data_IF_610179754570
#
_entry.id   IF_610179754570
#
_cell.length_a   1.000
_cell.length_b   1.000
_cell.length_c   1.000
_cell.angle_alpha   90.00
_cell.angle_beta   90.00
_cell.angle_gamma   90.00
#
_symmetry.space_group_name_H-M   'P 1'
#
loop_
_entity.id
_entity.type
_entity.pdbx_description
1 polymer ?
#
# COMPACT_ATOMS: atom_id res chain seq x y z
N UNK A 1 1.69 -9.31 0.17
CA UNK A 1 1.36 -9.03 1.39
C UNK A 1 0.13 -8.41 1.71
N UNK A 2 -0.29 -8.36 2.86
CA UNK A 2 -1.61 -7.52 2.95
C UNK A 2 -1.93 -7.18 4.07
N UNK A 3 -2.44 -5.87 4.45
CA UNK A 3 -2.93 -5.05 5.58
C UNK A 3 -3.81 -4.28 5.19
N UNK A 4 -4.80 -3.95 6.59
CA UNK A 4 -5.91 -3.66 6.85
C UNK A 4 -5.52 -2.06 7.23
N UNK A 5 -5.89 -1.14 6.01
CA UNK A 5 -5.59 0.55 6.79
C UNK A 5 -6.79 1.00 7.54
N UNK A 6 -6.74 1.69 8.08
CA UNK A 6 -7.32 2.84 9.18
C UNK A 6 -7.73 4.12 8.79
N UNK A 7 -7.32 4.44 7.77
CA UNK A 7 -7.27 5.36 7.22
C UNK A 7 -7.12 5.79 5.63
N UNK A 8 -7.97 5.77 4.56
CA UNK A 8 -7.22 6.16 2.78
C UNK A 8 -6.13 6.69 2.69
N UNK A 9 -5.36 6.58 2.00
CA UNK A 9 -4.21 6.54 1.73
C UNK A 9 -4.73 8.29 0.88
N UNK A 10 -3.75 8.97 0.78
CA UNK A 10 -4.17 10.49 0.38
C UNK A 10 -3.66 10.73 -1.49
N UNK A 11 -4.03 11.06 -2.40
CA UNK A 11 -3.42 11.17 -3.37
C UNK A 11 -2.26 11.31 -3.80
N UNK A 12 -1.26 12.12 -3.06
CA UNK A 12 -0.16 12.02 -3.08
C UNK A 12 0.41 10.77 -2.88
N UNK A 13 0.28 9.98 -2.03
CA UNK A 13 0.75 8.42 -1.76
C UNK A 13 0.23 7.98 -2.23
N UNK A 14 -0.78 7.93 -2.90
CA UNK A 14 -1.56 7.13 -4.69
C UNK A 14 -0.57 7.26 -5.69
N UNK A 15 -0.60 8.77 -5.84
CA UNK A 15 0.59 8.40 -7.04
C UNK A 15 2.05 8.60 -6.65
N UNK A 16 2.80 8.95 -5.88
CA UNK A 16 4.19 8.55 -5.01
C UNK A 16 4.10 6.96 -5.00
N UNK A 17 3.42 6.05 -4.67
CA UNK A 17 4.04 4.82 -4.82
C UNK A 17 3.00 3.96 -5.73
N UNK A 18 2.66 4.73 -6.60
CA UNK A 18 1.87 4.08 -7.95
C UNK A 18 0.85 3.23 -7.98
N UNK A 19 -0.02 3.24 -6.45
CA UNK A 19 -0.94 2.30 -6.12
C UNK A 19 -2.14 2.14 -7.35
N UNK A 20 -2.44 1.01 -7.43
CA UNK A 20 -3.35 0.34 -8.42
C UNK A 20 -4.65 0.31 -6.97
N UNK A 21 -5.76 1.09 -7.44
CA UNK A 21 -7.29 1.80 -6.67
C UNK A 21 -7.86 0.09 -7.15
N UNK A 22 -8.63 -0.92 -6.65
CA UNK A 22 -9.87 -1.74 -6.71
C UNK A 22 -10.46 -1.48 -5.79
N UNK A 23 -11.80 -0.67 -6.44
CA UNK A 23 -13.05 -0.60 -5.39
C UNK A 23 -13.78 -1.70 -5.63
N UNK A 24 -13.90 -2.76 -4.60
CA UNK A 24 -14.81 -3.94 -4.27
C UNK A 24 -16.46 -3.11 -3.46
N UNK A 25 -17.35 -3.68 -3.52
CA UNK A 25 -18.59 -3.76 -2.68
C UNK A 25 -18.54 -3.09 -1.57
N UNK A 26 -17.48 -3.95 -0.40
CA UNK A 26 -17.51 -3.46 0.58
C UNK A 26 -16.12 -3.04 1.30
N UNK A 27 -15.26 -2.80 0.51
CA UNK A 27 -13.87 -2.37 0.34
C UNK A 27 -13.08 -2.20 -0.60
N UNK A 28 -11.78 -1.18 0.03
CA UNK A 28 -11.42 -0.68 -1.38
C UNK A 28 -10.06 -1.22 -1.23
N UNK A 29 -9.40 -1.81 -2.18
CA UNK A 29 -8.11 -2.45 -1.85
C UNK A 29 -7.03 -1.88 -2.91
N UNK A 30 -5.78 -0.75 -2.20
CA UNK A 30 -4.81 -0.46 -2.95
C UNK A 30 -3.86 -1.58 -2.95
N UNK A 31 -3.36 -1.51 -4.28
CA UNK A 31 -2.18 -2.79 -4.81
C UNK A 31 -1.11 -1.67 -5.09
N UNK A 32 0.34 -2.23 -4.58
CA UNK A 32 1.39 -0.99 -4.79
C UNK A 32 2.28 -2.62 -5.49
N UNK A 33 2.98 -2.32 -6.82
CA UNK A 33 3.94 -3.12 -7.16
C UNK A 33 5.26 -2.66 -6.35
N UNK A 34 5.61 -3.17 -5.90
CA UNK A 34 7.13 -3.26 -5.16
C UNK A 34 8.32 -3.27 -5.92
N UNK A 35 8.15 -3.71 -7.19
CA UNK A 35 8.85 -3.72 -8.11
C UNK A 35 9.41 -2.64 -8.74
N UNK A 36 8.35 -1.85 -8.85
CA UNK A 36 8.17 -0.24 -9.65
C UNK A 36 8.92 0.66 -8.73
N UNK A 37 9.12 0.57 -6.84
CA UNK A 37 9.51 1.58 -6.15
C UNK A 37 10.79 1.39 -5.77
N UNK A 38 11.68 2.23 -5.74
CA UNK A 38 12.99 2.62 -5.37
C UNK A 38 13.47 2.56 -4.22
N UNK A 39 14.46 2.78 -3.34
CA UNK A 39 14.55 1.56 -2.54
C UNK A 39 13.93 2.83 -1.50
N UNK A 40 14.31 4.42 -1.11
CA UNK A 40 13.99 5.17 -0.78
C UNK A 40 12.36 5.35 -0.84
N UNK A 41 11.75 4.80 -1.50
CA UNK A 41 9.99 4.78 -1.88
C UNK A 41 9.94 3.40 -1.04
N UNK A 42 10.32 2.54 -0.70
CA UNK A 42 10.15 1.26 0.36
C UNK A 42 9.90 1.58 1.22
N UNK A 43 11.32 2.19 1.85
CA UNK A 43 11.79 3.04 3.36
C UNK A 43 10.83 3.69 3.82
N UNK A 44 9.90 4.91 2.50
CA UNK A 44 8.85 5.62 3.02
C UNK A 44 7.41 4.94 3.42
N UNK A 45 7.32 4.30 2.67
CA UNK A 45 6.44 2.83 2.75
C UNK A 45 6.11 2.41 3.92
N UNK A 46 7.54 1.41 4.28
CA UNK A 46 7.46 0.82 5.52
C UNK A 46 7.32 1.84 6.78
N UNK A 47 7.68 2.83 6.70
CA UNK A 47 7.57 4.00 7.64
C UNK A 47 6.08 4.13 7.96
N UNK A 48 5.51 5.09 6.46
CA UNK A 48 4.00 5.38 6.69
C UNK A 48 2.94 4.35 7.01
N UNK A 49 3.21 2.64 6.88
CA UNK A 49 2.48 1.74 7.26
C UNK A 49 2.97 0.90 8.14
N UNK A 50 3.71 1.38 8.56
CA UNK A 50 4.40 0.31 9.63
C UNK A 50 4.69 -1.36 9.41
N UNK A 51 5.38 -1.13 8.56
CA UNK A 51 5.96 -2.49 7.78
C UNK A 51 7.18 -2.67 7.91
N UNK A 52 7.58 -4.19 8.34
CA UNK A 52 8.54 -4.55 8.51
C UNK A 52 9.17 -4.42 6.57
N UNK A 53 10.54 -3.51 6.60
CA UNK A 53 11.26 -3.66 5.38
C UNK A 53 11.97 -5.19 4.97
N UNK A 54 11.83 -5.96 5.84
CA UNK A 54 12.59 -7.43 5.37
C UNK A 54 11.37 -8.11 4.60
N UNK A 55 10.15 -7.74 5.25
CA UNK A 55 8.82 -8.36 4.56
C UNK A 55 8.46 -8.35 3.39
N UNK A 56 8.77 -6.77 3.61
CA UNK A 56 8.32 -5.67 2.13
C UNK A 56 9.28 -6.11 1.03
N UNK A 57 10.97 -6.27 1.20
CA UNK A 57 11.84 -6.72 -0.03
C UNK A 57 11.71 -8.33 -0.63
N UNK A 58 11.32 -9.08 0.45
CA UNK A 58 10.86 -10.43 -0.05
C UNK A 58 9.14 -10.64 -0.89
N UNK A 59 8.79 -9.46 -1.04
CA UNK A 59 7.66 -9.38 -1.75
C UNK A 59 7.56 -8.73 -2.64
N UNK A 60 7.09 -9.07 -4.06
CA UNK A 60 6.31 -8.32 -5.41
C UNK A 60 5.58 -7.23 -5.26
N UNK A 61 4.40 -7.60 -4.49
CA UNK A 61 3.49 -6.85 -3.90
C UNK A 61 2.86 -6.40 -2.97
N UNK A 62 2.34 -5.26 -2.26
CA UNK A 62 1.70 -4.90 -1.12
C UNK A 62 0.27 -4.91 -1.16
N UNK A 63 -0.55 -5.09 -0.97
CA UNK A 63 -1.93 -4.74 -1.08
C UNK A 63 -2.40 -4.23 0.41
N UNK A 64 -3.27 -2.85 0.21
CA UNK A 64 -3.77 -2.38 1.76
C UNK A 64 -5.04 -2.02 1.69
N UNK A 65 -5.95 -2.75 2.27
CA UNK A 65 -7.39 -2.84 2.00
C UNK A 65 -7.82 -1.78 3.43
N UNK A 66 -9.09 -1.11 2.80
CA UNK A 66 -9.50 -0.30 3.74
C UNK A 66 -11.24 -0.87 3.54
N UNK A 67 -11.93 -0.97 4.68
CA UNK A 67 -13.55 -1.30 4.28
C UNK A 67 -14.11 -0.18 4.16
N UNK A 68 -15.24 -0.52 3.15
CA UNK A 68 -15.72 1.26 2.69
C UNK A 68 -16.96 1.45 3.35
N UNK A 69 -16.80 0.74 4.58
CA UNK A 69 -18.14 0.94 5.55
C UNK A 69 -17.67 2.02 6.66
N UNK A 70 -17.04 3.12 6.33
CA UNK A 70 -16.77 4.50 7.29
C UNK A 70 -17.54 5.59 6.93
#
# INVERSE_FOLDING_TARGET
MYKILKAHPTKEQITNFNMKIAEEDDYVDYVIDLNTLDEDAKKELCSLYDIDDKDLNQKEKLQLSISSSV
#
